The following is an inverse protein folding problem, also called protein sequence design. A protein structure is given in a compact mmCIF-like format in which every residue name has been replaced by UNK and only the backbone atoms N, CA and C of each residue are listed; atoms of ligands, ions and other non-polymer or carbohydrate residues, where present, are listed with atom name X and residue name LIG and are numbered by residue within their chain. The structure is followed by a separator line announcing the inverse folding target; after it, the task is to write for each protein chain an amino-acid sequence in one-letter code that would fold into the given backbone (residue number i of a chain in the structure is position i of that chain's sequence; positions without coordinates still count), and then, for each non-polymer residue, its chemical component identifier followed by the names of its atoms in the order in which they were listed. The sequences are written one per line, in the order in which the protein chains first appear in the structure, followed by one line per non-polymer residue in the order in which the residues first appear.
data_IF_242160706582
#
_entry.id   IF_242160706582
#
_cell.length_a   1.000
_cell.length_b   1.000
_cell.length_c   1.000
_cell.angle_alpha   90.00
_cell.angle_beta   90.00
_cell.angle_gamma   90.00
#
_symmetry.space_group_name_H-M   'P 1'
#
loop_
_entity.id
_entity.type
_entity.pdbx_description
1 polymer ?
#
# COMPACT_ATOMS: atom_id res chain seq x y z
N UNK A 1 14.33 -15.67 21.20
CA UNK A 1 13.29 -14.53 21.45
C UNK A 1 12.84 -14.60 19.96
N UNK A 2 11.31 -14.91 20.02
CA UNK A 2 10.33 -15.61 19.12
C UNK A 2 10.77 -13.81 18.18
N UNK A 3 10.58 -14.20 16.71
CA UNK A 3 10.18 -13.75 15.84
C UNK A 3 9.53 -13.62 15.50
N UNK A 4 7.82 -12.61 15.39
CA UNK A 4 6.50 -12.55 14.61
C UNK A 4 6.59 -12.40 13.41
N UNK A 5 6.47 -12.74 12.70
CA UNK A 5 5.86 -13.38 11.63
C UNK A 5 4.32 -12.69 11.03
N UNK A 6 4.97 -11.97 10.32
CA UNK A 6 3.43 -11.16 9.37
C UNK A 6 3.01 -11.80 8.04
N UNK A 7 2.24 -12.08 7.52
CA UNK A 7 2.17 -12.20 6.46
C UNK A 7 2.20 -11.45 5.38
N UNK A 8 2.30 -11.48 4.23
CA UNK A 8 2.93 -10.83 2.81
C UNK A 8 2.09 -11.30 1.94
N UNK A 9 1.98 -10.74 0.71
CA UNK A 9 1.20 -11.05 -0.13
C UNK A 9 1.76 -12.24 -1.29
N UNK A 10 1.57 -13.34 -1.77
CA UNK A 10 2.03 -14.58 -2.29
C UNK A 10 2.84 -15.29 -1.29
N UNK A 11 2.76 -15.43 0.15
CA UNK A 11 3.24 -16.20 1.07
C UNK A 11 4.23 -15.63 1.31
N UNK A 12 4.75 -14.39 0.88
CA UNK A 12 5.70 -13.55 1.88
C UNK A 12 5.75 -13.38 3.25
N UNK A 13 7.21 -13.19 4.18
CA UNK A 13 6.98 -12.89 5.12
C UNK A 13 7.31 -11.02 5.24
N UNK A 14 6.94 -11.00 6.49
CA UNK A 14 6.91 -9.58 6.27
C UNK A 14 7.99 -9.87 7.83
N UNK A 15 9.02 -9.45 7.64
CA UNK A 15 10.19 -9.14 8.87
C UNK A 15 9.59 -8.69 10.18
N UNK A 16 9.74 -8.61 11.11
CA UNK A 16 9.51 -7.83 11.73
C UNK A 16 10.47 -8.15 13.54
N UNK A 17 11.11 -6.77 14.00
CA UNK A 17 11.84 -7.30 14.74
C UNK A 17 10.40 -6.64 16.49
N UNK A 18 10.65 -7.38 17.01
CA UNK A 18 9.51 -6.55 18.37
C UNK A 18 9.59 -5.41 18.73
N UNK A 19 8.34 -4.64 18.55
CA UNK A 19 8.06 -3.16 18.37
C UNK A 19 8.95 -2.23 17.52
N UNK A 20 9.43 -2.72 17.22
CA UNK A 20 9.68 -1.92 15.69
C UNK A 20 9.18 -1.65 14.46
N UNK A 21 8.15 -2.42 14.31
CA UNK A 21 6.76 -2.04 12.83
C UNK A 21 5.43 -1.46 14.58
N UNK A 22 4.43 -0.91 13.26
CA UNK A 22 2.68 -1.33 13.55
C UNK A 22 2.55 -2.30 12.78
N UNK A 23 2.49 -3.68 13.51
CA UNK A 23 1.49 -4.36 12.47
C UNK A 23 0.19 -4.17 13.20
N UNK A 24 -1.27 -4.31 12.29
CA UNK A 24 -2.34 -4.68 12.59
C UNK A 24 -2.93 -5.23 11.95
N UNK A 25 -4.33 -5.52 12.09
CA UNK A 25 -5.85 -5.97 11.25
C UNK A 25 -6.76 -5.27 11.26
N UNK A 26 -7.27 -5.49 10.57
CA UNK A 26 -8.90 -4.67 10.65
C UNK A 26 -9.86 -5.40 9.82
N UNK A 27 -10.87 -5.71 10.67
CA UNK A 27 -11.78 -6.51 10.08
C UNK A 27 -13.29 -5.57 9.19
N UNK A 28 -13.22 -6.01 8.13
CA UNK A 28 -14.32 -4.69 7.72
C UNK A 28 -15.13 -5.64 6.78
N UNK A 29 -16.99 -5.17 7.09
CA UNK A 29 -17.82 -5.48 6.58
C UNK A 29 -18.60 -4.42 4.92
N UNK A 30 -17.83 -4.43 4.43
CA UNK A 30 -17.85 -3.31 3.37
C UNK A 30 -18.94 -3.63 2.71
N UNK A 31 -19.61 -2.49 2.75
CA UNK A 31 -20.68 -2.28 1.81
C UNK A 31 -20.99 -1.97 0.36
N UNK A 32 -19.74 -2.38 0.10
CA UNK A 32 -19.70 -2.44 -1.72
C UNK A 32 -19.77 -3.90 -2.24
N UNK A 33 -19.71 -3.78 -3.51
CA UNK A 33 -19.57 -5.34 -3.93
C UNK A 33 -18.06 -5.88 -4.08
N UNK A 34 -18.36 -7.28 -3.99
CA UNK A 34 -17.62 -8.28 -4.12
C UNK A 34 -16.11 -7.18 -5.21
N UNK A 35 -16.26 -6.98 -6.42
CA UNK A 35 -15.53 -6.58 -7.12
C UNK A 35 -14.94 -5.21 -7.07
N UNK A 36 -15.35 -4.33 -6.15
CA UNK A 36 -14.71 -3.47 -5.50
C UNK A 36 -13.73 -3.50 -4.35
N UNK A 37 -14.12 -4.40 -3.82
CA UNK A 37 -13.28 -4.72 -2.57
C UNK A 37 -11.49 -4.18 -2.73
N UNK A 38 -11.45 -4.99 -3.60
CA UNK A 38 -9.52 -4.59 -3.81
C UNK A 38 -9.42 -3.13 -3.94
N UNK A 39 -10.08 -2.00 -4.15
CA UNK A 39 -10.17 -0.70 -3.79
C UNK A 39 -9.79 -0.21 -2.63
N UNK A 40 -10.41 -1.16 -1.32
CA UNK A 40 -10.00 -0.86 -0.02
C UNK A 40 -8.49 -0.82 0.15
N UNK A 41 -7.57 -1.73 -0.80
CA UNK A 41 -6.30 -1.75 -0.74
C UNK A 41 -5.68 -0.77 -1.11
N UNK A 42 -6.33 0.29 -2.30
CA UNK A 42 -5.69 1.80 -2.61
C UNK A 42 -6.05 2.55 -1.70
N UNK A 43 -7.61 2.59 -0.79
CA UNK A 43 -8.04 2.96 0.09
C UNK A 43 -6.54 3.24 1.75
N UNK A 44 -6.55 2.09 1.80
CA UNK A 44 -5.69 1.53 2.99
C UNK A 44 -4.43 2.48 3.01
N UNK A 45 -3.67 2.29 1.21
CA UNK A 45 -2.45 2.91 0.86
C UNK A 45 -2.20 4.27 1.31
N UNK A 46 -3.85 4.86 0.94
CA UNK A 46 -3.78 6.65 0.73
C UNK A 46 -3.85 7.20 2.34
N UNK A 47 -4.88 6.04 2.87
CA UNK A 47 -4.77 6.20 4.37
C UNK A 47 -3.57 5.75 5.82
N UNK A 48 -2.79 5.22 4.80
CA UNK A 48 -1.40 4.69 5.91
C UNK A 48 -0.25 6.33 5.34
N UNK A 49 -0.38 6.15 3.90
CA UNK A 49 0.38 7.67 3.21
C UNK A 49 0.35 8.76 4.12
N UNK A 50 -1.05 9.37 4.52
CA UNK A 50 -1.31 10.27 5.00
C UNK A 50 -1.01 10.42 6.31
N UNK A 51 -1.33 9.39 7.33
CA UNK A 51 -0.69 9.33 8.44
C UNK A 51 0.50 9.04 8.55
N UNK A 52 1.23 8.75 7.86
CA UNK A 52 2.52 8.79 8.31
C UNK A 52 3.37 10.08 7.71
N UNK A 53 2.55 10.76 6.86
CA UNK A 53 3.45 11.93 6.20
C UNK A 53 2.71 12.92 7.28
N UNK A 54 1.80 13.08 8.21
CA UNK A 54 1.14 13.96 9.06
C UNK A 54 2.31 13.65 10.56
N UNK A 55 2.38 12.49 11.08
CA UNK A 55 2.92 12.16 12.53
C UNK A 55 4.29 11.99 12.44
N UNK A 56 5.24 11.74 10.95
CA UNK A 56 6.62 12.14 10.85
C UNK A 56 7.19 12.80 10.27
N UNK A 57 6.44 13.83 9.20
CA UNK A 57 6.90 14.85 8.25
C UNK A 57 7.79 14.19 6.51
N UNK A 58 7.29 13.10 6.81
CA UNK A 58 7.79 11.96 5.80
C UNK A 58 7.93 12.85 4.52
N UNK A 59 7.90 12.82 3.11
CA UNK A 59 7.17 12.54 1.88
C UNK A 59 7.17 11.20 1.23
N UNK A 60 5.78 10.68 1.71
CA UNK A 60 5.23 9.66 1.36
C UNK A 60 4.48 9.13 -0.26
N UNK A 61 5.01 8.38 -0.92
CA UNK A 61 4.66 8.31 -1.87
C UNK A 61 4.07 6.42 -1.70
N UNK A 62 2.99 6.21 -3.24
CA UNK A 62 2.60 5.28 -3.25
C UNK A 62 3.02 4.42 -4.38
N UNK A 63 3.32 3.05 -4.43
CA UNK A 63 3.62 1.77 -5.15
C UNK A 63 2.54 0.93 -5.31
N UNK A 64 1.56 1.00 -6.30
CA UNK A 64 0.43 -0.22 -7.30
C UNK A 64 1.25 -1.43 -7.17
N UNK A 65 0.21 -2.44 -6.16
CA UNK A 65 -1.06 -2.34 -5.88
C UNK A 65 -1.30 -1.67 -4.74
N UNK A 66 -0.51 -1.56 -3.44
CA UNK A 66 0.07 -1.96 -2.01
C UNK A 66 1.10 -1.66 -1.29
N UNK A 67 1.49 -0.49 -2.03
CA UNK A 67 2.80 -0.25 -1.08
C UNK A 67 3.28 1.10 -0.56
N UNK A 68 3.41 1.64 0.63
CA UNK A 68 4.13 2.85 0.62
C UNK A 68 5.66 3.12 0.72
N UNK A 69 5.91 4.21 0.05
CA UNK A 69 7.21 4.31 0.22
C UNK A 69 7.43 5.88 0.46
N UNK A 70 8.91 5.64 0.91
CA UNK A 70 9.81 6.83 1.02
C UNK A 70 11.20 6.85 0.26
N UNK A 71 11.77 7.82 -0.66
CA UNK A 71 12.47 7.90 -1.57
C UNK A 71 13.09 6.44 -2.17
N UNK A 72 11.76 5.83 -2.92
CA UNK A 72 11.70 4.75 -3.53
C UNK A 72 11.61 3.46 -2.96
N UNK A 73 11.98 3.95 -1.65
CA UNK A 73 12.11 2.47 -0.28
C UNK A 73 11.17 2.05 0.12
N UNK A 74 10.70 0.80 0.39
CA UNK A 74 9.41 0.67 1.44
C UNK A 74 9.18 0.70 2.47
N UNK A 75 8.48 1.54 2.73
CA UNK A 75 8.24 1.57 4.35
C UNK A 75 7.22 1.10 4.32
N UNK A 76 5.87 0.56 4.24
CA UNK A 76 4.95 -0.02 4.47
C UNK A 76 4.27 -0.85 3.37
N UNK A 77 3.47 -1.94 3.86
CA UNK A 77 2.92 -2.75 2.73
C UNK A 77 1.34 -2.78 3.24
N UNK A 78 0.49 -3.01 2.62
CA UNK A 78 -0.85 -3.22 2.80
C UNK A 78 -1.35 -4.91 2.43
N UNK A 79 -1.87 -5.70 3.03
CA UNK A 79 -2.75 -6.75 2.75
C UNK A 79 -3.79 -6.96 2.76
N UNK A 80 -4.58 -7.33 1.41
CA UNK A 80 -6.19 -7.58 1.99
C UNK A 80 -6.65 -9.22 1.62
N UNK A 81 -7.05 -9.85 2.00
CA UNK A 81 -8.19 -11.19 2.92
C UNK A 81 -9.24 -11.05 2.67
N UNK A 82 -10.28 -11.66 1.37
CA UNK A 82 -11.17 -11.76 1.37
C UNK A 82 -12.04 -13.08 1.52
N UNK A 83 -12.94 -12.64 2.84
CA UNK A 83 -13.45 -14.22 2.22
C UNK A 83 -15.11 -14.14 2.51
N UNK A 84 -15.17 -15.23 1.79
CA UNK A 84 -17.06 -15.30 1.56
C UNK A 84 -17.22 -16.44 2.02
N UNK A 85 -18.25 -15.53 3.15
CA UNK A 85 -18.97 -16.05 4.48
C UNK A 85 -20.82 -15.98 3.81
N UNK A 86 -21.26 -15.99 4.83
CA UNK A 86 -22.80 -15.64 4.76
C UNK A 86 -22.82 -13.71 4.38
N UNK A 87 -22.10 -13.52 5.46
CA UNK A 87 -21.99 -11.81 4.83
C UNK A 87 -20.11 -11.73 4.53
N UNK A 88 -20.32 -11.38 3.37
CA UNK A 88 -18.61 -10.95 2.75
C UNK A 88 -18.17 -10.18 4.37
N UNK A 89 -16.70 -10.68 4.59
CA UNK A 89 -15.69 -9.91 4.88
C UNK A 89 -14.22 -9.59 4.53
N UNK A 90 -13.84 -8.52 4.71
CA UNK A 90 -12.52 -8.41 3.76
C UNK A 90 -11.46 -8.28 5.61
N UNK A 91 -10.42 -8.21 5.60
CA UNK A 91 -9.13 -8.62 6.27
C UNK A 91 -8.40 -7.38 5.61
N UNK A 92 -7.94 -6.71 6.42
CA UNK A 92 -6.72 -5.25 6.22
C UNK A 92 -5.46 -5.78 7.03
N UNK A 93 -4.81 -5.84 6.78
CA UNK A 93 -3.74 -6.05 6.97
C UNK A 93 -2.70 -4.82 6.89
N UNK A 94 -2.10 -4.50 7.69
CA UNK A 94 -1.22 -3.01 7.51
C UNK A 94 -0.10 -3.35 8.76
N UNK A 95 1.15 -3.14 7.48
CA UNK A 95 2.43 -3.15 8.82
C UNK A 95 3.22 -1.83 8.16
N UNK A 96 3.78 -1.07 8.74
CA UNK A 96 4.69 -0.01 8.72
C UNK A 96 5.93 -0.32 9.67
N UNK A 97 6.80 0.18 8.95
CA UNK A 97 8.46 -0.29 9.36
C UNK A 97 8.36 1.30 10.09
N UNK A 98 8.99 1.22 11.36
CA UNK A 98 8.91 2.51 12.12
C UNK A 98 10.87 2.32 12.79
N UNK A 99 11.13 1.30 13.48
CA UNK A 99 12.25 1.72 14.07
C UNK A 99 13.11 0.43 13.71
N UNK A 100 13.06 -0.30 13.04
CA UNK A 100 14.15 -0.81 12.14
C UNK A 100 15.11 -0.27 11.39
N UNK A 101 16.17 -0.43 12.20
CA UNK A 101 17.59 0.38 11.28
C UNK A 101 18.41 -0.91 10.59
N UNK A 102 17.96 -2.51 10.28
CA UNK A 102 18.33 -3.26 9.96
C UNK A 102 17.24 -3.70 9.07
N UNK A 103 17.92 -4.51 7.71
CA UNK A 103 16.79 -5.26 6.87
C UNK A 103 17.87 -6.35 6.71
N UNK A 104 16.74 -7.86 6.18
CA UNK A 104 17.75 -9.10 5.52
C UNK A 104 18.39 -8.47 4.27
N UNK A 105 19.70 -9.32 4.14
CA UNK A 105 20.11 -8.59 2.68
C UNK A 105 19.38 -8.79 1.78
N UNK A 106 18.25 -9.25 1.25
CA UNK A 106 17.54 -9.32 -0.03
C UNK A 106 16.76 -8.41 0.17
N UNK A 107 16.38 -7.20 1.48
CA UNK A 107 15.33 -6.71 1.55
C UNK A 107 16.36 -4.86 1.83
N UNK A 108 17.31 -5.07 2.26
CA UNK A 108 18.20 -3.79 2.64
C UNK A 108 18.41 -2.54 1.67
N UNK A 109 18.61 -2.90 0.00
CA UNK A 109 18.31 -2.17 -1.05
C UNK A 109 16.69 -1.33 -0.85
N UNK A 110 15.65 -2.14 -0.53
CA UNK A 110 14.21 -1.47 -1.16
C UNK A 110 13.62 -1.50 -0.09
N UNK A 111 13.50 -2.16 1.38
CA UNK A 111 13.18 -1.28 2.66
C UNK A 111 13.60 -0.49 3.27
N UNK A 112 13.11 0.48 3.85
CA UNK A 112 12.97 1.53 4.85
C UNK A 112 12.24 1.51 6.22
N UNK A 113 12.64 2.37 7.27
CA UNK A 113 11.63 2.84 7.92
C UNK A 113 11.41 4.01 8.68
N UNK A 114 10.71 4.73 9.52
CA UNK A 114 11.13 6.09 10.08
C UNK A 114 11.65 6.59 10.58
N UNK A 115 12.50 5.58 11.24
CA UNK A 115 14.14 6.26 12.12
C UNK A 115 15.24 6.29 10.68
N UNK A 116 15.08 5.47 9.56
CA UNK A 116 16.31 5.46 8.75
C UNK A 116 16.11 6.48 7.68
N UNK A 117 14.51 7.04 7.59
CA UNK A 117 14.32 8.28 6.65
C UNK A 117 14.64 9.64 7.60
N UNK A 118 14.88 9.24 9.35
CA UNK A 118 15.03 10.68 9.85
C UNK A 118 13.57 11.37 9.70
N UNK A 119 12.42 10.67 10.13
CA UNK A 119 11.11 11.15 10.46
C UNK A 119 11.40 11.22 11.62
N UNK A 120 10.58 12.38 11.79
CA UNK A 120 9.95 12.66 13.57
C UNK A 120 9.64 11.22 14.14
N UNK A 121 9.96 10.92 15.35
CA UNK A 121 9.70 9.69 15.73
C UNK A 121 8.10 9.49 16.44
N UNK A 122 7.72 9.18 15.80
CA UNK A 122 6.03 8.98 15.84
C UNK A 122 5.50 7.55 16.84
N UNK A 123 5.42 7.86 17.71
CA UNK A 123 4.46 6.72 18.48
C UNK A 123 3.63 5.72 18.11
N UNK A 124 3.75 4.53 18.48
CA UNK A 124 3.21 3.37 17.73
C UNK A 124 1.41 3.45 17.76
N UNK A 125 1.07 4.26 19.00
CA UNK A 125 -0.21 4.09 19.36
C UNK A 125 -0.85 5.49 18.99
N UNK A 126 0.53 6.72 18.33
CA UNK A 126 -0.49 8.20 18.14
C UNK A 126 -0.43 7.32 15.81
N UNK A 127 0.54 6.93 15.94
CA UNK A 127 0.17 6.41 14.05
C UNK A 127 -0.81 5.36 14.30
N UNK A 128 -1.60 4.48 15.03
CA UNK A 128 -2.56 3.80 14.62
C UNK A 128 -3.27 4.58 14.75
N UNK A 129 -4.04 4.89 15.91
CA UNK A 129 -4.68 6.11 16.04
C UNK A 129 -4.92 7.02 14.17
N UNK A 130 -4.17 7.92 14.21
CA UNK A 130 -4.14 8.34 12.86
C UNK A 130 -4.61 7.51 11.58
N UNK A 131 -3.97 6.53 11.44
CA UNK A 131 -4.37 5.41 10.30
C UNK A 131 -5.55 5.04 10.71
N UNK A 132 -5.93 4.59 11.76
CA UNK A 132 -7.76 4.26 12.05
C UNK A 132 -8.67 5.18 11.54
N UNK A 133 -8.66 6.89 11.61
CA UNK A 133 -9.28 7.70 11.79
C UNK A 133 -8.96 8.08 10.06
N UNK A 134 -8.24 8.08 9.45
CA UNK A 134 -7.88 8.17 7.82
C UNK A 134 -8.33 7.17 7.06
N UNK A 135 -8.36 5.83 7.37
CA UNK A 135 -8.55 5.02 7.02
C UNK A 135 -10.60 4.31 7.06
N UNK A 136 -11.02 4.35 8.13
CA UNK A 136 -12.08 5.03 8.05
C UNK A 136 -12.83 6.19 7.14
N UNK A 137 -12.49 7.08 7.08
CA UNK A 137 -12.49 8.28 6.10
C UNK A 137 -12.48 7.99 5.13
N UNK A 138 -11.41 7.24 4.37
CA UNK A 138 -11.40 6.74 3.39
C UNK A 138 -12.51 5.46 2.53
N UNK A 139 -12.38 4.98 3.49
CA UNK A 139 -13.30 3.56 3.03
C UNK A 139 -15.16 4.11 3.10
N UNK A 140 -15.67 5.08 4.33
CA UNK A 140 -16.30 5.89 3.97
C UNK A 140 -16.82 6.78 2.40
N UNK A 141 -15.59 7.41 2.49
CA UNK A 141 -16.04 8.36 1.26
C UNK A 141 -15.81 7.58 -0.45
N UNK A 142 -14.84 6.22 -0.39
CA UNK A 142 -14.84 4.67 -1.17
C UNK A 142 -16.44 4.75 -1.14
N UNK A 143 -17.09 4.15 0.02
CA UNK A 143 -18.54 3.52 -0.33
C UNK A 143 -19.74 4.53 -0.80
N UNK A 144 -19.39 5.71 -0.08
CA UNK A 144 -20.42 6.75 -0.56
C UNK A 144 -20.49 7.92 -2.02
N UNK A 145 -18.76 7.81 -1.72
CA UNK A 145 -19.20 9.27 -3.44
C UNK A 145 -18.46 7.91 -4.19
N UNK A 146 -17.75 6.93 -4.35
CA UNK A 146 -17.46 5.98 -4.95
C UNK A 146 -15.71 6.03 -5.45
N UNK A 147 -15.11 6.01 -6.63
CA UNK A 147 -13.50 5.49 -6.85
C UNK A 147 -13.07 6.86 -7.01
N UNK A 148 -13.85 7.86 -7.61
CA UNK A 148 -13.10 9.02 -8.69
C UNK A 148 -12.53 9.87 -7.41
N UNK A 149 -13.05 10.07 -6.20
CA UNK A 149 -11.90 11.18 -4.97
C UNK A 149 -11.08 10.46 -4.86
N UNK A 150 -10.67 8.57 -4.34
CA UNK A 150 -10.02 7.96 -4.32
C UNK A 150 -8.88 8.01 -5.08
N UNK A 151 -9.26 7.56 -6.34
CA UNK A 151 -8.26 7.83 -7.54
C UNK A 151 -7.55 9.23 -7.58
N UNK A 152 -7.82 10.20 -7.70
CA UNK A 152 -7.61 11.60 -7.62
C UNK A 152 -6.34 11.69 -6.43
N UNK A 153 -6.61 11.26 -5.26
CA UNK A 153 -5.97 11.00 -4.32
C UNK A 153 -4.79 10.19 -4.49
N UNK A 154 -5.09 9.17 -4.78
CA UNK A 154 -3.84 7.95 -4.98
C UNK A 154 -2.61 8.35 -5.88
N UNK A 155 -3.14 8.98 -7.35
CA UNK A 155 -2.73 9.45 -8.11
C UNK A 155 -1.82 10.55 -7.89
N UNK A 156 -2.28 11.58 -7.03
CA UNK A 156 -1.27 12.74 -6.80
C UNK A 156 -0.24 12.21 -5.87
N UNK A 157 0.19 10.92 -5.42
CA UNK A 157 0.87 10.21 -3.99
C UNK A 157 1.25 9.09 -5.11
N UNK A 158 1.20 9.11 -6.00
CA UNK A 158 1.53 7.54 -7.21
C UNK A 158 2.99 8.17 -7.22
N UNK A 159 3.90 7.25 -7.21
CA UNK A 159 5.45 7.04 -7.25
C UNK A 159 5.32 6.17 -9.01
N UNK A 160 4.45 5.02 -9.22
CA UNK A 160 4.91 3.86 -10.06
C UNK A 160 4.18 5.30 -11.60
N UNK A 161 3.28 6.30 -11.39
CA UNK A 161 2.95 6.94 -12.66
C UNK A 161 3.82 7.62 -13.15
N UNK A 162 3.53 7.52 -14.59
CA UNK A 162 5.14 8.28 -15.25
C UNK A 162 6.28 7.28 -15.71
N UNK A 163 6.15 6.52 -14.61
CA UNK A 163 7.84 5.01 -14.82
C UNK A 163 7.22 4.04 -15.77
N UNK A 164 8.34 3.67 -16.86
CA UNK A 164 8.78 2.42 -17.16
C UNK A 164 8.47 1.16 -16.71
N UNK A 165 7.53 0.07 -16.50
CA UNK A 165 7.44 -1.04 -15.51
C UNK A 165 6.55 -2.17 -16.40
N UNK A 166 7.27 -3.33 -15.63
CA UNK A 166 6.84 -4.48 -15.75
C UNK A 166 5.84 -5.62 -14.44
N UNK A 167 5.20 -5.65 -15.27
CA UNK A 167 3.74 -6.22 -14.15
C UNK A 167 3.60 -7.58 -14.58
N UNK A 168 3.86 -8.79 -14.32
CA UNK A 168 3.76 -10.05 -14.78
C UNK A 168 4.09 -10.32 -16.01
N UNK A 169 3.41 -10.10 -17.68
CA UNK A 169 3.87 -10.27 -18.61
C UNK A 169 3.45 -9.24 -19.33
N UNK A 170 3.10 -7.99 -18.94
CA UNK A 170 2.78 -6.68 -19.49
C UNK A 170 3.72 -5.75 -18.80
N UNK A 171 4.48 -5.27 -20.00
CA UNK A 171 5.36 -4.19 -19.74
C UNK A 171 4.86 -2.86 -20.78
N UNK A 172 5.32 -1.92 -19.64
CA UNK A 172 4.67 -0.35 -20.16
C UNK A 172 4.54 0.67 -19.68
N UNK A 173 4.61 1.64 -19.87
CA UNK A 173 4.56 3.18 -19.28
C UNK A 173 3.42 2.78 -17.98
N UNK A 174 2.91 3.36 -17.06
CA UNK A 174 2.34 3.39 -16.04
C UNK A 174 1.81 4.41 -16.53
N UNK A 175 0.05 4.79 -17.06
CA UNK A 175 -0.12 5.99 -17.15
C UNK A 175 -1.51 6.65 -16.21
N UNK A 176 -1.96 5.62 -15.72
CA UNK A 176 -3.60 5.71 -15.01
C UNK A 176 -3.96 4.90 -14.20
N UNK A 177 -4.81 5.07 -13.35
CA UNK A 177 -5.91 3.82 -12.63
C UNK A 177 -6.93 3.75 -13.25
N UNK A 178 -7.56 2.63 -13.56
CA UNK A 178 -8.89 2.13 -14.17
C UNK A 178 -9.90 2.46 -13.24
N UNK A 179 -11.12 2.55 -13.48
CA UNK A 179 -12.71 2.27 -12.23
C UNK A 179 -12.54 1.81 -11.04
N UNK A 180 -11.96 0.32 -11.71
CA UNK A 180 -12.01 -1.05 -11.11
C UNK A 180 -10.39 -1.10 -10.01
N UNK A 181 -9.93 0.06 -10.06
CA UNK A 181 -8.45 0.33 -9.52
C UNK A 181 -7.19 -0.23 -10.39
N UNK A 182 -7.77 -1.07 -11.22
CA UNK A 182 -6.31 -1.75 -12.04
C UNK A 182 -5.68 -0.52 -12.71
N UNK A 183 -4.03 -1.05 -12.42
CA UNK A 183 -3.01 -0.31 -13.24
C UNK A 183 -3.33 -0.02 -15.00
N UNK A 184 -2.87 1.07 -15.65
CA UNK A 184 -3.08 0.84 -16.66
C UNK A 184 -1.92 1.54 -17.26
N UNK A 185 -1.49 0.58 -18.05
CA UNK A 185 -0.08 0.85 -19.15
C UNK A 185 -0.59 1.23 -20.24
N UNK A 186 0.52 2.14 -20.90
CA UNK A 186 0.25 2.22 -22.43
C UNK A 186 1.87 1.97 -23.08
N UNK A 187 1.25 0.60 -23.90
CA UNK A 187 2.13 -0.13 -24.79
C UNK A 187 2.01 0.57 -26.11
N UNK A 188 2.73 -0.45 -27.26
CA UNK A 188 3.20 0.45 -28.47
C UNK A 188 1.36 0.01 -29.10
N UNK A 189 0.95 -1.38 -28.55
CA UNK A 189 -0.52 -1.66 -29.46
C UNK A 189 -1.64 -0.55 -28.83
N UNK A 190 -1.58 0.22 -27.43
CA UNK A 190 -2.32 0.43 -27.11
C UNK A 190 -2.61 0.17 -25.28
N UNK A 191 -3.84 0.43 -24.78
CA UNK A 191 -3.76 0.70 -23.31
C UNK A 191 -4.15 -0.35 -22.91
N UNK A 192 -3.25 -1.14 -22.19
CA UNK A 192 -3.43 -2.53 -21.04
C UNK A 192 -3.88 -2.03 -19.51
N UNK A 193 -5.30 -2.90 -19.41
CA UNK A 193 -5.51 -2.53 -17.76
C UNK A 193 -5.05 -3.92 -17.40
N UNK A 194 -4.20 -3.87 -16.18
CA UNK A 194 -3.63 -4.85 -15.13
C UNK A 194 -4.30 -4.78 -13.77
N UNK A 195 -4.73 -5.94 -13.33
CA UNK A 195 -5.92 -6.35 -12.30
C UNK A 195 -4.83 -6.87 -10.82
N UNK A 196 -3.81 -7.26 -11.36
CA UNK A 196 -3.18 -8.02 -10.39
C UNK A 196 -1.96 -8.17 -10.82
N UNK A 197 -0.95 -8.09 -9.99
CA UNK A 197 0.97 -8.23 -10.05
C UNK A 197 1.49 -7.72 -8.76
N UNK A 198 2.94 -7.10 -9.41
CA UNK A 198 4.06 -6.92 -8.69
C UNK A 198 4.37 -5.91 -9.62
N UNK A 199 4.43 -5.07 -9.31
CA UNK A 199 5.54 -3.79 -10.01
C UNK A 199 6.98 -4.04 -10.10
N UNK A 200 7.20 -4.01 -11.15
CA UNK A 200 9.09 -4.02 -11.43
C UNK A 200 9.46 -2.98 -12.25
N UNK A 201 10.08 -2.02 -11.57
CA UNK A 201 10.73 -0.72 -12.44
C UNK A 201 11.66 -1.26 -13.62
N UNK A 202 11.32 -0.77 -14.28
CA UNK A 202 12.74 -0.64 -15.73
C UNK A 202 13.65 -0.15 -14.89
N UNK A 203 14.91 -0.02 -14.97
CA UNK A 203 16.29 0.34 -14.41
C UNK A 203 16.35 1.11 -16.08
N UNK A 204 16.55 2.45 -15.95
CA UNK A 204 16.72 3.30 -16.64
C UNK A 204 18.40 2.82 -16.88
N UNK A 205 18.96 2.25 -18.22
CA UNK A 205 20.37 2.28 -18.47
C UNK A 205 20.83 3.55 -19.13
#
# INVERSE_FOLDING_TARGET
MGMWVGRGRWGRVWHDEPQHSLLMSVIVRPGMSVADQPKLSLATAVAVAEAVGLTTGLNVKLKWPNDVLVDGRKLAGILLESRVVAKPIVIVGIGVNLRQRTFPHALAATATSVDLEGGRAAGREELLEVVLDAFDRWRTRLENEGFAPLRARWLALADTIGRAVTVGEHAGVAVDLADDGALVLRQACGLQHVVAGEVIESRRG
#
